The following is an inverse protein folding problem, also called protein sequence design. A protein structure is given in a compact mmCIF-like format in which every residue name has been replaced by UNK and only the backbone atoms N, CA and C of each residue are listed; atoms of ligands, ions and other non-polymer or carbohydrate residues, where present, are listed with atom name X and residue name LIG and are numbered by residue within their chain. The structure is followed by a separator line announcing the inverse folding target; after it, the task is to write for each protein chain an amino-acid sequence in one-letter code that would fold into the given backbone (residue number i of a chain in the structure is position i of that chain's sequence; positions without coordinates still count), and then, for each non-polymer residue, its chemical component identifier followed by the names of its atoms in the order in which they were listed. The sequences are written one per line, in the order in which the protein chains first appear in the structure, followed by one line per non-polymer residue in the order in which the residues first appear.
data_IF_138662893597
#
_entry.id   IF_138662893597
#
_cell.length_a   1.000
_cell.length_b   1.000
_cell.length_c   1.000
_cell.angle_alpha   90.00
_cell.angle_beta   90.00
_cell.angle_gamma   90.00
#
_symmetry.space_group_name_H-M   'P 1'
#
loop_
_entity.id
_entity.type
_entity.pdbx_description
1 polymer ?
#
# COMPACT_ATOMS: atom_id res chain seq x y z
N UNK A 1 5.33 -36.82 -17.98
CA UNK A 1 3.92 -37.29 -17.08
C UNK A 1 4.56 -35.95 -16.18
N UNK A 2 3.34 -34.32 -16.20
CA UNK A 2 4.21 -33.57 -15.37
C UNK A 2 3.53 -33.61 -13.91
N UNK A 3 4.98 -33.51 -13.32
CA UNK A 3 4.93 -33.80 -11.48
C UNK A 3 4.36 -33.06 -11.01
N UNK A 4 3.30 -33.56 -9.82
CA UNK A 4 2.69 -33.82 -9.32
C UNK A 4 2.30 -32.53 -8.03
N UNK A 5 1.33 -32.35 -8.22
CA UNK A 5 0.62 -31.10 -7.42
C UNK A 5 1.15 -31.07 -5.93
N UNK A 6 1.87 -29.65 -6.00
CA UNK A 6 2.66 -29.30 -5.00
C UNK A 6 1.08 -29.16 -3.71
N UNK A 7 1.12 -29.96 -2.84
CA UNK A 7 0.46 -29.87 -1.71
C UNK A 7 -0.23 -28.74 -1.11
N UNK A 8 -1.60 -29.07 -0.46
CA UNK A 8 -2.38 -28.25 0.65
C UNK A 8 -1.30 -28.10 1.84
N UNK A 9 -1.21 -26.79 1.83
CA UNK A 9 -0.43 -26.61 3.82
C UNK A 9 0.60 -25.65 3.49
N UNK A 10 0.80 -24.79 2.50
CA UNK A 10 1.51 -23.37 2.29
C UNK A 10 0.65 -22.57 2.23
N UNK A 11 0.51 -21.21 3.16
CA UNK A 11 -0.18 -20.01 3.14
C UNK A 11 -0.25 -19.29 2.58
N UNK A 12 -0.73 -19.32 0.73
CA UNK A 12 -0.85 -18.19 0.17
C UNK A 12 -1.60 -17.05 0.52
N UNK A 13 -0.86 -16.51 1.14
CA UNK A 13 -1.16 -15.11 1.85
C UNK A 13 -1.69 -13.82 0.97
N UNK A 14 -0.52 -13.81 -0.16
CA UNK A 14 -0.75 -12.80 -1.30
C UNK A 14 -2.07 -12.67 -1.92
N UNK A 15 -2.92 -13.56 -2.84
CA UNK A 15 -4.17 -13.39 -2.50
C UNK A 15 -5.20 -13.26 -1.50
N UNK A 16 -5.08 -13.29 -0.38
CA UNK A 16 -6.25 -13.11 0.96
C UNK A 16 -5.13 -11.31 0.68
N UNK A 17 -4.50 -10.99 1.14
CA UNK A 17 -3.69 -9.50 0.86
C UNK A 17 -4.48 -8.86 -0.01
N UNK A 18 -3.93 -9.38 -1.32
CA UNK A 18 -4.66 -8.57 -2.37
C UNK A 18 -5.87 -8.34 -2.93
N UNK A 19 -6.53 -9.24 -1.83
CA UNK A 19 -8.14 -9.56 -2.21
C UNK A 19 -8.85 -8.37 -2.53
N UNK A 20 -9.77 -7.80 -3.09
CA UNK A 20 -10.71 -6.67 -3.47
C UNK A 20 -11.39 -6.20 -2.36
N UNK A 21 -11.56 -7.17 -1.63
CA UNK A 21 -12.23 -6.38 -0.53
C UNK A 21 -11.24 -6.15 1.13
N UNK A 22 -9.96 -6.91 1.08
CA UNK A 22 -9.32 -6.44 2.10
C UNK A 22 -8.27 -4.90 1.57
N UNK A 23 -8.12 -4.79 0.28
CA UNK A 23 -8.03 -3.27 0.19
C UNK A 23 -8.40 -2.25 -0.07
N UNK A 24 -9.84 -2.37 0.36
CA UNK A 24 -11.09 -1.39 0.24
C UNK A 24 -10.87 -1.52 2.01
N UNK A 25 -10.58 -2.38 3.03
CA UNK A 25 -10.87 -2.61 4.17
C UNK A 25 -9.42 -1.47 4.58
N UNK A 26 -8.51 -1.43 3.77
CA UNK A 26 -7.14 -1.00 4.16
C UNK A 26 -7.45 0.24 3.49
N UNK A 27 -8.09 0.71 2.36
CA UNK A 27 -8.47 1.73 2.01
C UNK A 27 -9.07 3.16 3.34
N UNK A 28 -9.96 2.14 3.44
CA UNK A 28 -10.63 2.91 4.93
C UNK A 28 -9.74 3.55 6.05
N UNK A 29 -8.67 2.52 6.39
CA UNK A 29 -7.52 2.77 7.34
C UNK A 29 -6.60 3.93 6.68
N UNK A 30 -6.38 3.83 5.74
CA UNK A 30 -5.78 5.24 4.78
C UNK A 30 -6.21 6.49 5.17
N UNK A 31 -7.45 6.08 4.79
CA UNK A 31 -8.30 7.51 5.05
C UNK A 31 -8.26 8.14 5.89
N UNK A 32 -8.47 7.36 7.29
CA UNK A 32 -8.49 8.05 8.32
C UNK A 32 -7.38 9.01 8.44
N UNK A 33 -5.78 8.61 8.05
CA UNK A 33 -4.61 9.07 8.57
C UNK A 33 -4.43 10.92 8.23
N UNK A 34 -3.88 11.44 8.67
CA UNK A 34 -3.49 12.96 8.55
C UNK A 34 -3.02 12.77 7.02
N UNK A 35 -3.40 13.92 5.85
CA UNK A 35 -3.01 13.65 4.79
C UNK A 35 -1.63 14.54 4.74
N UNK A 36 -0.75 13.40 4.10
CA UNK A 36 0.70 13.82 3.24
C UNK A 36 1.19 13.44 2.17
N UNK A 37 1.08 13.71 1.06
CA UNK A 37 1.47 13.13 -0.10
C UNK A 37 2.57 13.01 0.09
N UNK A 38 2.78 11.48 -0.64
CA UNK A 38 4.42 11.22 -1.08
C UNK A 38 5.19 11.89 -2.12
N UNK A 39 6.12 10.89 -2.53
CA UNK A 39 7.28 11.86 -3.49
C UNK A 39 6.45 11.90 -4.68
N UNK A 40 5.67 11.13 -5.40
CA UNK A 40 4.52 11.25 -6.59
C UNK A 40 3.12 12.71 -6.43
N UNK A 41 3.31 13.45 -4.93
CA UNK A 41 2.48 14.17 -4.79
C UNK A 41 1.09 13.72 -4.99
N UNK A 42 0.51 12.53 -5.24
CA UNK A 42 -0.83 12.30 -5.19
C UNK A 42 -1.46 11.97 -3.66
N UNK A 43 -2.52 12.81 -3.24
CA UNK A 43 -3.32 13.21 -2.37
C UNK A 43 -4.28 11.92 -2.21
N UNK A 44 -5.09 12.22 -1.25
CA UNK A 44 -6.27 11.21 -0.76
C UNK A 44 -7.28 11.47 -1.78
N UNK A 45 -7.44 13.05 -2.39
CA UNK A 45 -8.81 13.20 -3.33
C UNK A 45 -8.44 13.17 -4.64
N UNK A 46 -7.10 12.93 -5.13
CA UNK A 46 -6.74 12.53 -5.88
C UNK A 46 -6.52 11.30 -6.28
N UNK A 47 -6.16 10.02 -5.18
CA UNK A 47 -6.08 8.89 -5.10
C UNK A 47 -7.95 8.27 -5.26
N UNK A 48 -8.44 8.91 -4.38
CA UNK A 48 -9.99 8.86 -4.24
C UNK A 48 -10.89 9.01 -5.65
N UNK A 49 -10.42 9.61 -6.54
CA UNK A 49 -11.20 9.69 -7.54
C UNK A 49 -11.27 8.27 -8.54
N UNK A 50 -10.27 8.12 -8.67
CA UNK A 50 -10.35 7.20 -9.55
C UNK A 50 -10.16 5.36 -9.13
N UNK A 51 -10.80 5.39 -7.41
CA UNK A 51 -10.20 4.83 -6.34
C UNK A 51 -10.60 2.85 -6.97
N UNK A 52 -11.85 2.85 -7.49
CA UNK A 52 -11.68 1.61 -7.80
C UNK A 52 -10.48 0.80 -9.02
N UNK A 53 -10.09 1.68 -9.96
CA UNK A 53 -9.38 1.36 -10.80
C UNK A 53 -7.62 1.21 -10.08
N UNK A 54 -7.35 2.15 -9.23
CA UNK A 54 -6.33 2.35 -8.24
C UNK A 54 -6.41 1.42 -7.95
N UNK A 55 -7.27 0.58 -6.85
CA UNK A 55 -7.22 -0.57 -6.37
C UNK A 55 -7.24 -1.75 -7.46
N UNK A 56 -7.58 -1.84 -8.01
CA UNK A 56 -7.54 -3.13 -9.17
C UNK A 56 -5.80 -3.19 -9.73
N UNK A 57 -5.56 -1.49 -10.37
CA UNK A 57 -4.20 -1.82 -10.00
C UNK A 57 -3.48 -2.33 -9.68
N UNK A 58 -3.08 -1.90 -8.03
CA UNK A 58 -2.58 -2.34 -7.00
C UNK A 58 -2.70 -4.22 -7.24
N UNK A 59 -3.97 -4.36 -6.69
CA UNK A 59 -4.42 -5.88 -7.15
C UNK A 59 -3.50 -6.63 -8.14
N UNK A 60 -3.22 -6.37 -9.46
CA UNK A 60 -2.88 -7.21 -10.36
C UNK A 60 -1.15 -6.85 -10.26
N UNK A 61 -1.00 -6.24 -9.71
CA UNK A 61 1.01 -5.33 -9.47
C UNK A 61 1.49 -6.25 -8.11
N UNK A 62 0.57 -6.30 -7.45
CA UNK A 62 0.71 -7.21 -5.90
C UNK A 62 0.61 -8.81 -6.56
N UNK A 63 -0.30 -9.22 -7.51
CA UNK A 63 -0.40 -10.86 -7.31
C UNK A 63 0.32 -11.00 -8.64
N UNK A 64 1.27 -10.22 -9.42
CA UNK A 64 2.16 -10.92 -10.47
C UNK A 64 3.63 -10.35 -9.83
N UNK A 65 3.61 -10.37 -8.59
CA UNK A 65 4.93 -9.49 -8.10
C UNK A 65 5.74 -8.75 -8.55
N UNK A 66 5.00 -7.63 -9.79
CA UNK A 66 5.23 -6.51 -9.81
C UNK A 66 5.47 -5.42 -9.58
N UNK A 67 4.76 -5.24 -8.29
CA UNK A 67 4.76 -4.45 -7.40
C UNK A 67 6.10 -3.44 -6.83
N UNK A 68 6.60 -1.99 -7.60
CA UNK A 68 7.76 -1.52 -6.96
C UNK A 68 7.59 -0.31 -6.37
N UNK A 69 7.20 -0.16 -4.64
CA UNK A 69 7.02 1.08 -3.77
C UNK A 69 7.74 2.35 -4.31
N UNK A 70 7.51 3.14 -4.30
CA UNK A 70 8.40 4.51 -4.60
C UNK A 70 8.77 4.84 -3.50
N UNK A 71 10.50 5.44 -2.98
CA UNK A 71 10.63 5.66 -1.72
C UNK A 71 10.25 6.01 -1.09
N UNK A 72 10.42 6.71 0.50
CA UNK A 72 9.48 7.37 1.15
C UNK A 72 10.10 9.05 0.89
N UNK A 73 9.05 10.05 1.36
CA UNK A 73 9.79 11.46 1.54
C UNK A 73 9.67 11.40 2.73
N UNK A 74 11.37 12.04 2.82
CA UNK A 74 11.93 12.17 4.44
C UNK A 74 11.56 13.53 5.00
N UNK A 75 10.99 13.48 5.96
CA UNK A 75 10.17 14.41 6.31
C UNK A 75 10.96 14.81 8.32
N UNK A 76 11.23 16.23 8.65
CA UNK A 76 11.79 16.12 9.83
C UNK A 76 10.58 16.48 10.91
N UNK A 77 10.04 16.12 12.28
CA UNK A 77 9.37 16.30 12.87
C UNK A 77 9.67 16.58 13.95
N UNK A 78 9.01 17.98 14.89
CA UNK A 78 9.48 18.26 16.07
C UNK A 78 9.09 17.39 16.98
N UNK A 79 9.82 16.93 17.97
CA UNK A 79 9.75 16.04 19.03
C UNK A 79 9.07 17.44 20.44
N UNK A 80 8.11 16.78 21.03
CA UNK A 80 7.45 17.60 21.92
C UNK A 80 8.56 18.25 22.55
N UNK A 81 9.54 18.05 23.46
CA UNK A 81 10.74 18.25 24.26
C UNK A 81 11.77 19.13 23.21
N UNK A 82 12.87 18.72 22.89
CA UNK A 82 13.75 19.14 22.20
C UNK A 82 14.31 18.26 20.74
N UNK A 83 14.61 18.59 19.73
CA UNK A 83 15.39 17.91 18.47
C UNK A 83 13.68 17.50 17.37
N UNK A 84 14.15 16.72 16.45
CA UNK A 84 13.33 16.20 15.56
C UNK A 84 13.32 14.86 15.59
N UNK A 85 12.44 14.07 14.85
CA UNK A 85 12.57 13.13 14.70
C UNK A 85 12.50 12.74 12.93
N UNK A 86 13.72 12.06 12.04
CA UNK A 86 12.88 11.57 11.18
C UNK A 86 11.93 10.84 10.68
N UNK A 87 11.29 10.99 9.62
CA UNK A 87 10.10 10.32 9.28
C UNK A 87 9.93 9.93 7.63
N UNK A 88 9.44 8.53 7.16
CA UNK A 88 8.65 8.33 5.68
C UNK A 88 7.99 8.23 5.80
N UNK A 89 7.35 9.14 4.62
CA UNK A 89 5.88 9.51 4.11
C UNK A 89 5.84 8.65 2.80
N UNK A 90 4.79 7.71 2.69
CA UNK A 90 4.78 7.12 1.63
C UNK A 90 3.79 7.55 0.75
N UNK A 91 3.63 6.74 -0.44
CA UNK A 91 2.33 7.05 -1.26
C UNK A 91 1.22 6.21 -0.88
N UNK A 92 0.09 6.56 -1.54
CA UNK A 92 -0.94 5.82 -1.63
C UNK A 92 -1.31 5.08 -2.38
#
# INVERSE_FOLDING_TARGET
MASQISKAGESCLMPKIASTHNLRLAWLKVKEAKDSPGLDRVNLRMFARDLAENLVRIQKLLLRDWYLPLPATGVQISKESRGTRPLGIFTF
#
